data_IF_865149763551
#
_entry.id   IF_865149763551
#
_cell.length_a   1.000
_cell.length_b   1.000
_cell.length_c   1.000
_cell.angle_alpha   90.00
_cell.angle_beta   90.00
_cell.angle_gamma   90.00
#
_symmetry.space_group_name_H-M   'P 1'
#
loop_
_entity.id
_entity.type
_entity.pdbx_description
1 polymer ?
#
# COMPACT_ATOMS: atom_id res chain seq x y z
N UNK A 1 -11.72 -5.04 -5.23
CA UNK A 1 -11.08 -4.04 -4.55
C UNK A 1 -9.50 -4.53 -4.89
N UNK A 2 -8.61 -3.11 -5.50
CA UNK A 2 -7.32 -3.49 -5.22
C UNK A 2 -6.28 -3.50 -4.10
N UNK A 3 -7.79 -3.23 -2.75
CA UNK A 3 -6.94 -2.63 -1.84
C UNK A 3 -7.52 -3.65 -0.47
N UNK A 4 -7.18 -4.94 -0.06
CA UNK A 4 -7.93 -5.91 0.85
C UNK A 4 -8.14 -4.95 1.97
N UNK A 5 -9.51 -5.62 2.68
CA UNK A 5 -9.67 -4.87 3.59
C UNK A 5 -9.01 -5.08 5.05
N UNK A 6 -8.22 -6.02 4.99
CA UNK A 6 -7.29 -6.42 6.23
C UNK A 6 -6.34 -5.65 5.90
N UNK A 7 -5.93 -4.86 5.06
CA UNK A 7 -4.31 -4.25 4.82
C UNK A 7 -4.59 -2.82 5.64
N UNK A 8 -3.65 -2.48 6.26
CA UNK A 8 -3.51 -1.21 7.40
C UNK A 8 -2.42 -0.21 6.88
N UNK A 9 -3.46 0.95 5.78
CA UNK A 9 -2.82 1.99 5.33
C UNK A 9 -2.84 3.08 6.13
N UNK A 10 -1.80 4.02 6.28
CA UNK A 10 -1.35 4.94 7.02
C UNK A 10 -2.56 6.09 5.78
N UNK A 11 -3.31 7.28 7.02
CA UNK A 11 -4.18 8.27 5.89
C UNK A 11 -3.16 9.03 4.82
N UNK A 12 -2.07 9.57 5.31
CA UNK A 12 -1.34 9.89 4.36
C UNK A 12 -0.68 9.60 3.09
N UNK A 13 -1.09 8.00 3.12
CA UNK A 13 -0.34 7.19 2.13
C UNK A 13 -1.39 7.69 0.81
N UNK A 14 -0.67 7.86 -0.76
CA UNK A 14 -1.27 7.97 -1.80
C UNK A 14 -1.07 6.76 -2.75
N UNK A 15 -1.77 6.02 -2.89
CA UNK A 15 -2.06 4.62 -3.98
C UNK A 15 -2.44 4.62 -5.11
N UNK A 16 -2.28 4.58 -5.66
CA UNK A 16 -2.62 4.17 -7.36
C UNK A 16 -3.48 3.52 -6.89
N UNK A 17 -5.16 3.79 -7.92
CA UNK A 17 -5.75 3.08 -8.10
C UNK A 17 -5.63 1.66 -8.56
N UNK A 18 -4.55 1.31 -9.37
CA UNK A 18 -4.01 0.08 -10.58
C UNK A 18 -3.05 -0.45 -9.50
N UNK A 19 -2.43 -0.05 -8.56
CA UNK A 19 -2.11 -1.06 -7.20
C UNK A 19 -2.75 -2.05 -6.51
N UNK A 20 -2.38 -2.96 -6.53
CA UNK A 20 -3.21 -4.09 -5.51
C UNK A 20 -2.05 -4.21 -4.18
N UNK A 21 -2.90 -4.12 -3.03
CA UNK A 21 -2.18 -4.67 -1.92
C UNK A 21 -2.93 -5.40 -1.07
N UNK A 22 -2.24 -6.39 -1.20
CA UNK A 22 -2.87 -7.53 -0.23
C UNK A 22 -3.32 -7.63 1.08
N UNK A 23 -3.85 -8.73 1.24
CA UNK A 23 -4.29 -9.06 2.81
C UNK A 23 -3.18 -9.12 4.00
N UNK A 24 -3.14 -8.11 5.31
CA UNK A 24 -2.53 -8.13 6.16
C UNK A 24 -1.37 -7.16 5.82
N UNK A 25 -1.15 -6.12 4.86
CA UNK A 25 -0.17 -5.45 4.08
C UNK A 25 -0.17 -4.30 5.32
N UNK A 26 1.13 -3.49 5.56
CA UNK A 26 1.06 -2.41 5.94
C UNK A 26 1.66 -1.72 5.29
N UNK A 27 1.02 -0.19 5.36
CA UNK A 27 1.71 1.11 4.30
C UNK A 27 1.42 2.17 5.30
N UNK A 28 2.78 2.97 5.82
CA UNK A 28 2.91 3.44 6.42
C UNK A 28 2.72 5.21 6.09
N UNK A 29 2.89 5.86 7.00
CA UNK A 29 2.78 7.67 6.31
C UNK A 29 4.03 7.84 5.28
N UNK A 30 3.48 8.77 4.35
CA UNK A 30 3.87 9.64 3.17
C UNK A 30 4.60 8.12 2.37
N UNK A 31 4.08 7.24 1.81
CA UNK A 31 4.27 6.58 0.96
C UNK A 31 3.54 6.55 -0.17
N UNK A 32 4.07 6.42 -1.15
CA UNK A 32 3.22 6.62 -2.22
C UNK A 32 3.61 5.63 -3.50
N UNK A 33 2.93 5.15 -3.85
CA UNK A 33 2.59 3.55 -4.61
C UNK A 33 2.22 3.99 -5.58
N UNK A 34 3.29 3.65 -6.77
CA UNK A 34 2.25 3.72 -8.39
C UNK A 34 1.48 2.99 -8.87
N UNK A 35 0.98 3.14 -10.43
CA UNK A 35 0.55 2.09 -11.50
C UNK A 35 1.02 0.53 -11.12
N UNK A 36 0.38 -0.36 -11.15
CA UNK A 36 0.61 -1.50 -11.75
C UNK A 36 1.38 -2.41 -9.94
N UNK A 37 1.73 -1.30 -9.27
CA UNK A 37 2.45 -1.99 -8.36
C UNK A 37 1.67 -3.13 -7.23
N UNK A 38 2.11 -4.24 -7.00
CA UNK A 38 1.41 -5.19 -6.55
C UNK A 38 2.29 -5.39 -4.94
N UNK A 39 1.84 -5.44 -3.85
CA UNK A 39 2.51 -5.49 -2.61
C UNK A 39 1.52 -6.86 -2.04
N UNK A 40 2.97 -7.36 -1.34
CA UNK A 40 2.42 -9.15 -1.16
C UNK A 40 1.91 -9.19 0.09
N UNK A 41 1.20 -9.96 0.62
CA UNK A 41 0.85 -9.97 2.23
C UNK A 41 1.77 -10.23 3.46
N UNK A 42 1.38 -9.41 4.04
CA UNK A 42 2.25 -9.13 5.70
C UNK A 42 3.66 -8.22 5.22
N UNK A 43 3.57 -7.43 3.83
CA UNK A 43 4.53 -7.07 3.13
C UNK A 43 4.46 -5.60 4.22
N UNK A 44 5.52 -4.81 4.81
CA UNK A 44 5.93 -3.42 5.41
C UNK A 44 5.99 -2.70 4.55
N UNK A 45 5.67 -1.31 4.58
CA UNK A 45 5.99 -0.52 3.56
C UNK A 45 6.50 0.53 4.85
N UNK A 46 7.67 1.41 5.17
CA UNK A 46 7.28 2.15 5.57
C UNK A 46 7.73 3.68 4.70
N UNK A 47 7.53 4.86 5.35
CA UNK A 47 7.36 6.01 4.53
C UNK A 47 8.70 6.69 5.03
N UNK A 48 9.15 7.80 4.56
CA UNK A 48 8.64 8.20 3.34
C UNK A 48 9.10 7.75 1.86
N UNK A 49 8.45 7.06 1.49
CA UNK A 49 9.08 6.03 0.43
C UNK A 49 7.95 6.27 -0.97
N UNK A 50 8.32 6.09 -2.12
CA UNK A 50 7.70 6.13 -3.20
C UNK A 50 8.22 5.07 -4.46
N UNK A 51 7.31 4.26 -4.54
CA UNK A 51 7.11 3.57 -5.59
C UNK A 51 6.69 3.43 -6.92
#
# INVERSE_FOLDING_TARGET
MPIDSSAIIHESAKIHKDAVISAYALVGANVEIGAGTVIDSHAVIEGPTKI
#
